data_IF_994898645422
#
_entry.id   IF_994898645422
#
_cell.length_a   1.000
_cell.length_b   1.000
_cell.length_c   1.000
_cell.angle_alpha   90.00
_cell.angle_beta   90.00
_cell.angle_gamma   90.00
#
_symmetry.space_group_name_H-M   'P 1'
#
loop_
_entity.id
_entity.type
_entity.pdbx_description
1 polymer ?
#
# COMPACT_ATOMS: atom_id res chain seq x y z
N UNK A 1 15.48 -13.39 22.72
CA UNK A 1 15.52 -13.49 20.97
C UNK A 1 16.50 -11.82 20.80
N UNK A 2 17.61 -11.55 20.62
CA UNK A 2 18.07 -10.32 20.32
C UNK A 2 18.12 -10.73 18.77
N UNK A 3 17.89 -9.39 18.03
CA UNK A 3 17.57 -9.41 16.48
C UNK A 3 18.49 -8.36 16.32
N UNK A 4 19.95 -8.80 15.98
CA UNK A 4 20.79 -8.47 15.04
C UNK A 4 20.40 -7.82 13.82
N UNK A 5 20.24 -6.06 13.94
CA UNK A 5 19.38 -5.57 12.54
C UNK A 5 21.01 -4.83 12.04
N UNK A 6 21.05 -5.72 10.68
CA UNK A 6 22.77 -5.46 9.99
C UNK A 6 23.28 -3.98 9.76
N UNK A 7 22.82 -2.44 10.31
CA UNK A 7 22.91 -1.30 10.14
C UNK A 7 23.31 -0.85 10.78
N UNK A 8 24.66 -0.23 11.23
CA UNK A 8 25.76 0.60 11.67
C UNK A 8 25.02 2.10 11.80
N UNK A 9 24.48 2.58 10.81
CA UNK A 9 23.50 4.00 11.14
C UNK A 9 22.65 3.62 11.63
N UNK A 10 22.34 4.87 12.42
CA UNK A 10 21.03 4.93 13.08
C UNK A 10 20.23 5.23 12.29
N UNK A 11 18.99 4.22 12.17
CA UNK A 11 17.86 4.13 11.08
C UNK A 11 17.19 5.79 11.52
N UNK A 12 17.01 6.30 10.68
CA UNK A 12 16.49 7.62 10.31
C UNK A 12 15.63 7.64 9.01
N UNK A 13 14.38 7.66 9.41
CA UNK A 13 13.19 7.97 8.33
C UNK A 13 13.18 9.25 8.02
N UNK A 14 12.89 9.62 6.85
CA UNK A 14 13.03 10.95 6.37
C UNK A 14 11.60 11.33 5.85
N UNK A 15 11.53 12.13 5.37
CA UNK A 15 10.20 13.26 4.67
C UNK A 15 9.64 12.29 2.89
N UNK A 16 11.10 12.11 2.72
CA UNK A 16 11.27 10.96 1.69
C UNK A 16 10.82 9.83 1.29
N UNK A 17 11.22 9.28 2.37
CA UNK A 17 10.67 7.69 2.38
C UNK A 17 8.98 7.73 2.31
N UNK A 18 8.15 8.32 2.62
CA UNK A 18 6.81 8.65 2.41
C UNK A 18 6.59 8.92 0.35
N UNK A 19 7.66 9.52 -0.23
CA UNK A 19 6.78 9.58 -1.13
C UNK A 19 7.62 8.20 -2.23
N UNK A 20 6.78 8.37 -3.32
CA UNK A 20 7.05 7.48 -4.48
C UNK A 20 8.23 7.61 -4.96
N UNK A 21 8.78 6.51 -5.39
CA UNK A 21 10.48 6.43 -5.88
C UNK A 21 10.32 6.57 -7.67
N UNK A 22 11.52 7.33 -7.51
CA UNK A 22 11.67 7.98 -9.64
C UNK A 22 11.73 6.69 -10.14
N UNK A 23 10.42 6.59 -11.08
CA UNK A 23 9.67 5.64 -11.89
C UNK A 23 11.28 5.23 -13.28
N UNK A 24 12.47 5.57 -12.89
CA UNK A 24 13.50 4.78 -14.13
C UNK A 24 13.18 5.29 -15.30
N UNK A 25 13.56 4.55 -16.61
CA UNK A 25 13.12 4.86 -17.98
C UNK A 25 12.70 3.53 -18.23
N UNK A 26 11.81 2.53 -17.84
CA UNK A 26 11.71 1.43 -18.26
C UNK A 26 10.23 1.60 -18.31
N UNK A 27 9.47 1.04 -19.33
CA UNK A 27 8.00 1.13 -19.63
C UNK A 27 7.40 0.11 -18.46
N UNK A 28 7.87 -1.03 -18.06
CA UNK A 28 7.09 -1.83 -17.09
C UNK A 28 7.63 -1.63 -15.95
N UNK A 29 8.08 -0.30 -15.24
CA UNK A 29 7.92 0.06 -13.95
C UNK A 29 6.72 -0.06 -13.55
N UNK A 30 6.58 -0.33 -11.92
CA UNK A 30 5.41 -0.46 -11.31
C UNK A 30 5.55 0.02 -9.64
N UNK A 31 4.98 0.86 -9.63
CA UNK A 31 5.16 1.00 -8.15
C UNK A 31 3.81 0.31 -7.46
N UNK A 32 3.64 -0.03 -6.69
CA UNK A 32 2.37 -0.71 -5.98
C UNK A 32 2.67 -0.44 -4.11
N UNK A 33 1.11 0.20 -3.91
CA UNK A 33 1.47 0.92 -2.27
C UNK A 33 0.07 0.46 -1.58
N UNK A 34 -0.09 -0.31 -0.31
CA UNK A 34 -1.20 -1.06 0.00
C UNK A 34 -1.17 -0.37 1.76
N UNK A 35 -2.32 0.21 2.14
CA UNK A 35 -2.93 0.28 3.17
C UNK A 35 -3.90 -0.26 3.66
N UNK A 36 -3.84 -0.77 5.47
CA UNK A 36 -4.96 -2.17 5.39
C UNK A 36 -5.57 -0.91 6.80
N UNK A 37 -6.96 -1.13 6.93
CA UNK A 37 -7.79 -0.23 7.87
C UNK A 37 -8.38 -1.53 9.07
N UNK A 38 -8.28 -0.96 10.09
CA UNK A 38 -9.75 -1.78 10.90
C UNK A 38 -10.66 -0.97 11.71
N UNK A 39 -11.92 -0.68 11.82
CA UNK A 39 -12.55 0.43 12.85
C UNK A 39 -13.61 -0.58 13.22
N UNK A 40 -13.05 -1.44 14.99
CA UNK A 40 -13.82 -2.26 15.60
C UNK A 40 -15.40 -1.78 15.81
N UNK A 41 -15.15 -0.24 16.11
CA UNK A 41 -16.78 0.05 16.88
C UNK A 41 -17.73 0.47 15.50
N UNK A 42 -17.28 -0.09 13.99
CA UNK A 42 -18.36 0.15 13.09
C UNK A 42 -18.36 -1.33 12.44
N UNK A 43 -17.77 -2.33 12.98
CA UNK A 43 -17.15 -4.12 12.63
C UNK A 43 -17.07 -3.82 10.50
N UNK A 44 -16.05 -2.77 10.64
CA UNK A 44 -15.52 -2.43 9.36
C UNK A 44 -14.44 -2.68 9.45
N UNK A 45 -14.06 -3.00 8.77
CA UNK A 45 -12.46 -3.42 7.57
C UNK A 45 -12.21 -3.03 6.28
N UNK A 46 -10.62 -2.89 5.78
CA UNK A 46 -10.76 -3.12 4.41
C UNK A 46 -8.94 -2.80 3.69
N UNK A 47 -8.76 -2.90 2.66
CA UNK A 47 -7.50 -2.21 2.21
C UNK A 47 -8.09 -1.35 1.19
N UNK A 48 -6.87 -0.55 1.05
CA UNK A 48 -6.19 0.25 -0.32
C UNK A 48 -5.40 -0.04 -0.76
N UNK A 49 -5.38 -0.43 -2.19
CA UNK A 49 -4.03 -0.92 -3.18
C UNK A 49 -4.09 0.17 -4.44
N UNK A 50 -3.27 0.38 -4.89
CA UNK A 50 -2.71 1.90 -5.67
C UNK A 50 -1.46 1.27 -6.58
N UNK A 51 -1.76 0.81 -7.96
CA UNK A 51 -0.76 0.61 -8.90
C UNK A 51 -0.19 1.63 -9.76
N UNK A 52 0.96 2.23 -9.26
CA UNK A 52 1.15 3.92 -10.02
C UNK A 52 2.13 3.30 -11.55
N UNK A 53 2.43 3.23 -12.60
CA UNK A 53 2.59 3.34 -13.81
C UNK A 53 3.25 4.34 -14.42
N UNK A 54 3.74 5.75 -13.99
CA UNK A 54 3.68 6.69 -15.00
C UNK A 54 4.58 6.77 -16.32
N UNK A 55 5.58 5.72 -16.58
CA UNK A 55 5.84 5.62 -17.80
C UNK A 55 5.11 5.49 -18.94
N UNK A 56 4.07 4.87 -18.99
CA UNK A 56 2.67 4.64 -19.56
C UNK A 56 1.38 5.49 -19.04
N UNK A 57 1.44 6.55 -18.31
CA UNK A 57 0.65 7.06 -18.28
C UNK A 57 -0.81 6.31 -17.27
N UNK A 58 -0.57 5.26 -16.44
CA UNK A 58 -1.75 4.37 -16.16
C UNK A 58 -1.77 4.28 -14.34
N UNK A 59 -2.82 4.69 -13.57
CA UNK A 59 -3.17 4.49 -12.71
C UNK A 59 -4.25 3.46 -12.32
N UNK A 60 -4.07 2.39 -11.63
CA UNK A 60 -4.63 0.90 -11.71
C UNK A 60 -4.91 1.46 -9.68
N UNK A 61 -5.98 0.54 -9.15
CA UNK A 61 -6.32 0.42 -8.08
C UNK A 61 -8.03 -0.50 -7.64
N UNK A 62 -7.65 -0.45 -6.41
CA UNK A 62 -9.24 -0.42 -5.26
C UNK A 62 -9.25 -0.44 -4.43
N UNK A 63 -10.40 -0.24 -3.66
CA UNK A 63 -10.73 -0.04 -2.61
C UNK A 63 -11.70 -1.64 -2.01
N UNK A 64 -11.04 -2.62 -1.06
CA UNK A 64 -11.97 -3.75 -0.69
C UNK A 64 -11.98 -3.36 0.56
N UNK A 65 -13.44 -2.91 1.10
CA UNK A 65 -14.42 -2.41 2.14
C UNK A 65 -15.19 -3.55 2.51
N UNK A 66 -15.12 -4.42 3.67
CA UNK A 66 -15.84 -5.17 4.42
C UNK A 66 -16.28 -4.97 5.19
N UNK A 67 -17.72 -5.36 6.05
CA UNK A 67 -18.48 -5.57 7.13
C UNK A 67 -19.37 -6.88 7.29
N UNK A 68 -19.91 -7.25 8.58
CA UNK A 68 -20.96 -8.80 8.78
C UNK A 68 -21.88 -8.98 7.45
N UNK A 69 -21.89 -7.65 6.38
CA UNK A 69 -23.41 -7.91 5.38
C UNK A 69 -22.83 -8.81 4.32
N UNK A 70 -21.46 -8.49 4.28
CA UNK A 70 -20.71 -9.37 2.96
C UNK A 70 -18.87 -9.24 3.19
N UNK A 71 -18.41 -9.83 2.54
CA UNK A 71 -16.94 -9.87 2.84
C UNK A 71 -16.53 -9.67 1.05
N UNK A 72 -17.54 -9.95 -0.23
CA UNK A 72 -17.05 -9.62 -1.28
C UNK A 72 -18.17 -8.85 -1.87
N UNK A 73 -17.56 -7.34 -2.77
CA UNK A 73 -18.42 -6.43 -3.25
C UNK A 73 -20.02 -7.17 -4.23
N UNK A 74 -19.62 -8.36 -4.84
CA UNK A 74 -20.48 -9.18 -5.48
C UNK A 74 -21.73 -9.81 -4.58
N UNK A 75 -21.20 -9.81 -3.34
CA UNK A 75 -22.28 -10.67 -2.52
C UNK A 75 -23.61 -9.45 -1.76
N UNK A 76 -23.49 -8.43 -2.49
CA UNK A 76 -24.84 -7.47 -1.75
C UNK A 76 -26.12 -7.55 -2.92
#
# INVERSE_FOLDING_TARGET
MTVDFPFEEPLRFHAADDRLHDPGPTHDWTETMWWSFNVPERELAGWLYAQIRPNIGTLAGGAFVYDPSAVLPWEL
#
